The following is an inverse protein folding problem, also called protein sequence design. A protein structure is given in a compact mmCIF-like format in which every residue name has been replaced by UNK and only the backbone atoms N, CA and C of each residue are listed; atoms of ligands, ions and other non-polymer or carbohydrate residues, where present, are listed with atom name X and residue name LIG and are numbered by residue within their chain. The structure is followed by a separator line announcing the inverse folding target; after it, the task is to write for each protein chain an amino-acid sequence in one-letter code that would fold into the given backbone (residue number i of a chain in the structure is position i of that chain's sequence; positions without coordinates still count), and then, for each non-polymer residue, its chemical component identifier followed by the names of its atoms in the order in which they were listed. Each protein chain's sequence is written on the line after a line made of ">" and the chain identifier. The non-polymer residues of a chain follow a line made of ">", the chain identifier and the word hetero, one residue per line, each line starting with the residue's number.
data_IF_248133088162
#
_entry.id   IF_248133088162
#
_cell.length_a   1.000
_cell.length_b   1.000
_cell.length_c   1.000
_cell.angle_alpha   90.00
_cell.angle_beta   90.00
_cell.angle_gamma   90.00
#
_symmetry.space_group_name_H-M   'P 1'
#
loop_
_entity.id
_entity.type
_entity.pdbx_description
1 polymer ?
#
# COMPACT_ATOMS: atom_id res chain seq x y z
N UNK A 1 30.83 50.06 -17.97
CA UNK A 1 29.41 50.09 -17.51
C UNK A 1 28.39 48.76 -17.44
N UNK A 2 28.80 47.42 -17.96
CA UNK A 2 28.48 46.50 -18.47
C UNK A 2 28.18 45.15 -17.25
N UNK A 3 28.93 45.56 -15.78
CA UNK A 3 29.12 44.42 -15.37
C UNK A 3 28.03 44.72 -14.08
N UNK A 4 27.73 45.42 -13.81
CA UNK A 4 26.93 45.48 -12.58
C UNK A 4 25.57 44.91 -12.64
N UNK A 5 24.80 45.22 -14.10
CA UNK A 5 23.54 44.30 -14.29
C UNK A 5 23.33 42.68 -14.14
N UNK A 6 24.51 42.20 -14.79
CA UNK A 6 24.70 40.61 -14.50
C UNK A 6 24.55 40.59 -13.36
N UNK A 7 25.04 40.83 -11.76
CA UNK A 7 25.20 40.63 -10.51
C UNK A 7 24.04 40.78 -9.98
N UNK A 8 22.98 41.99 -10.23
CA UNK A 8 22.11 42.63 -9.28
C UNK A 8 20.94 41.01 -10.21
N UNK A 9 20.76 40.75 -11.09
CA UNK A 9 20.03 39.16 -11.38
C UNK A 9 20.26 38.36 -10.58
N UNK A 10 21.54 37.75 -10.63
CA UNK A 10 21.92 36.79 -10.03
C UNK A 10 21.60 36.59 -8.65
N UNK A 11 21.57 37.88 -7.82
CA UNK A 11 21.11 38.41 -6.46
C UNK A 11 19.39 38.24 -6.42
N UNK A 12 18.82 38.55 -7.56
CA UNK A 12 17.49 38.17 -7.36
C UNK A 12 17.31 37.22 -7.37
N UNK A 13 17.62 35.93 -7.70
CA UNK A 13 17.42 34.77 -8.17
C UNK A 13 17.60 33.55 -6.76
N UNK A 14 18.69 34.07 -5.70
CA UNK A 14 18.66 33.49 -4.71
C UNK A 14 17.96 33.62 -3.71
N UNK A 15 17.42 34.98 -3.90
CA UNK A 15 16.18 34.87 -2.62
C UNK A 15 15.19 34.54 -2.81
N UNK A 16 14.64 34.05 -3.65
CA UNK A 16 13.11 33.13 -4.39
C UNK A 16 13.95 31.81 -4.38
N UNK A 17 14.50 31.46 -3.96
CA UNK A 17 14.92 29.38 -3.99
C UNK A 17 14.76 29.24 -2.42
N UNK A 18 14.13 30.49 -1.29
CA UNK A 18 13.83 29.52 -0.23
C UNK A 18 12.06 29.01 0.25
N UNK A 19 12.13 27.85 -0.50
CA UNK A 19 11.12 27.42 -0.08
C UNK A 19 11.44 26.85 1.17
N UNK A 20 10.81 27.15 1.96
CA UNK A 20 10.83 26.56 3.72
C UNK A 20 10.62 25.00 3.63
N UNK A 21 11.52 24.51 3.65
CA UNK A 21 11.51 22.86 3.50
C UNK A 21 10.49 22.17 4.38
N UNK A 22 8.89 22.30 4.89
CA UNK A 22 8.11 21.78 5.81
C UNK A 22 8.43 20.19 6.08
N UNK A 23 9.26 19.97 7.01
CA UNK A 23 9.27 18.90 7.48
C UNK A 23 8.38 18.18 7.84
N UNK A 24 7.35 17.66 7.46
CA UNK A 24 5.93 17.02 7.95
C UNK A 24 6.83 15.72 9.06
N UNK A 25 6.43 15.36 10.05
CA UNK A 25 6.90 14.64 10.57
C UNK A 25 5.87 13.37 10.60
N UNK A 26 6.34 11.82 10.14
CA UNK A 26 5.77 10.82 10.14
C UNK A 26 4.61 10.75 11.26
N UNK A 27 3.13 9.73 11.08
CA UNK A 27 2.54 9.69 12.20
C UNK A 27 2.80 8.06 12.12
N UNK A 28 2.64 7.65 13.19
CA UNK A 28 2.66 6.26 13.34
C UNK A 28 0.73 5.71 13.51
N UNK A 29 0.72 4.63 12.47
CA UNK A 29 -1.12 4.44 12.20
C UNK A 29 -1.09 2.67 12.23
N UNK A 30 -2.29 2.19 12.60
CA UNK A 30 -2.90 1.03 12.95
C UNK A 30 -3.90 0.94 12.07
N UNK A 31 -3.98 -0.33 11.58
CA UNK A 31 -5.01 -1.20 10.83
C UNK A 31 -5.24 -2.39 11.45
N UNK A 32 -6.84 -2.70 11.03
CA UNK A 32 -7.37 -4.10 11.38
C UNK A 32 -8.32 -4.39 9.95
N UNK A 33 -7.83 -5.22 9.16
CA UNK A 33 -9.01 -5.45 7.91
C UNK A 33 -9.30 -6.62 7.52
N UNK A 34 -10.26 -7.01 7.04
CA UNK A 34 -10.56 -8.36 5.97
C UNK A 34 -10.74 -8.01 4.47
N UNK A 35 -9.95 -8.78 3.82
CA UNK A 35 -9.96 -8.98 2.69
C UNK A 35 -10.83 -10.12 1.91
N UNK A 36 -11.58 -9.87 1.30
CA UNK A 36 -12.69 -11.02 1.15
C UNK A 36 -11.92 -11.29 -0.86
N UNK A 37 -12.31 -12.55 -1.52
CA UNK A 37 -11.83 -12.47 -3.27
C UNK A 37 -12.81 -11.86 -3.58
N UNK A 38 -13.14 -11.46 -4.69
CA UNK A 38 -13.68 -11.61 -5.62
C UNK A 38 -13.88 -12.38 -6.60
N UNK A 39 -14.96 -13.11 -6.43
CA UNK A 39 -14.51 -14.37 -7.66
C UNK A 39 -15.28 -14.33 -8.48
N UNK A 40 -15.45 -13.17 -9.26
CA UNK A 40 -16.01 -12.78 -10.33
C UNK A 40 -14.16 -12.09 -11.03
N UNK A 41 -13.27 -11.69 -10.20
CA UNK A 41 -11.95 -11.25 -11.13
C UNK A 41 -10.92 -12.24 -11.23
N UNK A 42 -10.14 -12.24 -12.76
CA UNK A 42 -9.40 -13.21 -13.17
C UNK A 42 -8.42 -13.91 -12.07
N UNK A 43 -7.59 -14.86 -12.50
CA UNK A 43 -7.21 -15.30 -11.51
C UNK A 43 -5.57 -15.83 -11.70
N UNK A 44 -4.67 -15.57 -10.61
CA UNK A 44 -3.29 -15.41 -10.85
C UNK A 44 -3.04 -16.76 -10.05
N UNK A 45 -1.70 -16.82 -10.95
CA UNK A 45 -1.13 -18.51 -10.98
C UNK A 45 0.25 -18.23 -10.36
N UNK A 46 0.00 -19.72 -10.10
CA UNK A 46 1.18 -20.08 -8.91
C UNK A 46 1.69 -21.55 -8.69
N UNK A 47 3.24 -21.32 -9.04
CA UNK A 47 4.05 -22.53 -10.28
C UNK A 47 4.78 -23.37 -8.56
N UNK A 48 4.29 -24.68 -8.12
CA UNK A 48 5.33 -24.80 -7.03
C UNK A 48 6.04 -25.75 -7.92
N UNK A 49 7.07 -25.90 -7.01
CA UNK A 49 8.62 -26.93 -7.43
C UNK A 49 7.93 -27.86 -8.33
N UNK A 50 7.00 -28.87 -7.54
CA UNK A 50 6.90 -30.32 -8.06
C UNK A 50 5.83 -29.86 -9.80
N UNK A 51 5.42 -29.11 -9.82
CA UNK A 51 4.77 -28.85 -11.29
C UNK A 51 3.18 -28.37 -10.62
N UNK A 52 3.03 -28.67 -9.52
CA UNK A 52 1.39 -28.18 -8.72
C UNK A 52 1.28 -26.57 -9.03
N UNK A 53 0.18 -26.27 -9.98
CA UNK A 53 -0.51 -24.95 -9.84
C UNK A 53 -1.47 -24.93 -9.33
N UNK A 54 -1.32 -23.64 -8.32
CA UNK A 54 -2.15 -22.88 -7.62
C UNK A 54 -3.05 -21.83 -8.15
N UNK A 55 -4.43 -21.35 -8.28
CA UNK A 55 -5.04 -20.72 -8.67
C UNK A 55 -6.08 -19.91 -7.70
N UNK A 56 -5.90 -18.22 -7.79
CA UNK A 56 -6.25 -17.63 -6.68
C UNK A 56 -7.33 -16.34 -7.59
N UNK A 57 -8.09 -16.17 -7.14
CA UNK A 57 -8.77 -14.91 -7.65
C UNK A 57 -8.03 -13.34 -7.66
N UNK A 58 -7.28 -12.60 -8.51
CA UNK A 58 -6.34 -11.86 -8.49
C UNK A 58 -7.04 -10.64 -7.46
N UNK A 59 -7.80 -10.31 -7.46
CA UNK A 59 -8.73 -9.30 -6.38
C UNK A 59 -9.27 -9.56 -5.87
N UNK A 60 -9.80 -8.45 -4.29
CA UNK A 60 -10.19 -8.94 -3.44
C UNK A 60 -10.62 -7.27 -2.83
N UNK A 61 -11.89 -7.66 -1.87
CA UNK A 61 -12.49 -6.27 -1.61
C UNK A 61 -12.39 -6.18 -0.06
N UNK A 62 -11.63 -5.11 0.37
CA UNK A 62 -10.72 -4.70 1.30
C UNK A 62 -11.75 -4.16 2.33
N UNK A 63 -11.89 -4.37 3.89
CA UNK A 63 -12.73 -3.97 4.75
C UNK A 63 -12.51 -3.64 6.11
N UNK A 64 -12.74 -2.82 6.95
CA UNK A 64 -12.33 -2.66 8.41
C UNK A 64 -11.97 -1.22 8.63
N UNK A 65 -10.71 -1.10 9.33
CA UNK A 65 -10.13 -0.32 9.94
C UNK A 65 -8.97 0.24 9.38
N UNK A 66 -8.80 1.58 9.30
CA UNK A 66 -7.20 2.13 9.78
C UNK A 66 -7.33 3.64 10.25
N UNK A 67 -6.70 3.30 11.22
CA UNK A 67 -6.41 5.09 12.33
C UNK A 67 -6.71 6.22 11.82
N UNK A 68 -5.65 6.00 10.63
CA UNK A 68 -5.61 7.77 9.91
C UNK A 68 -7.18 8.07 8.80
N UNK A 69 -7.84 6.86 8.53
CA UNK A 69 -9.04 7.38 7.73
C UNK A 69 -10.02 6.90 8.59
N UNK A 70 -9.69 6.36 9.63
CA UNK A 70 -11.31 5.60 10.09
C UNK A 70 -11.61 4.19 9.23
N UNK A 71 -13.70 4.29 9.28
CA UNK A 71 -13.69 3.01 8.46
C UNK A 71 -13.38 2.98 7.08
N UNK A 72 -13.21 2.36 6.36
CA UNK A 72 -12.66 2.31 4.88
C UNK A 72 -14.22 1.71 4.34
N UNK A 73 -14.11 2.24 3.04
CA UNK A 73 -14.89 1.59 2.34
C UNK A 73 -15.24 0.61 0.89
N UNK A 74 -15.81 -0.08 1.56
CA UNK A 74 -15.33 -1.84 1.14
C UNK A 74 -15.94 -1.87 -0.21
N UNK A 75 -16.57 -0.89 -0.85
CA UNK A 75 -16.43 -1.12 -2.12
C UNK A 75 -16.00 -0.72 -3.43
N UNK A 76 -15.11 0.17 -2.93
CA UNK A 76 -14.27 0.97 -3.22
C UNK A 76 -12.54 0.72 -2.88
N UNK A 77 -12.51 -0.07 -1.53
CA UNK A 77 -11.00 -0.66 -1.15
C UNK A 77 -10.95 -1.98 -1.55
N UNK A 78 -9.88 -2.31 -2.70
CA UNK A 78 -9.47 -3.49 -3.03
C UNK A 78 -7.84 -3.70 -2.65
N UNK A 79 -7.19 -5.28 -3.06
CA UNK A 79 -6.48 -5.45 -3.13
C UNK A 79 -6.23 -6.47 -4.21
N UNK A 80 -4.84 -6.11 -4.92
CA UNK A 80 -5.10 -7.12 -6.62
C UNK A 80 -3.60 -7.21 -6.32
N UNK A 81 -3.80 -8.91 -6.24
CA UNK A 81 -2.30 -9.44 -6.63
C UNK A 81 -1.73 -9.47 -8.20
N UNK A 82 -0.57 -8.95 -8.34
CA UNK A 82 0.03 -8.79 -9.44
C UNK A 82 0.47 -10.12 -10.23
N UNK A 83 1.13 -10.75 -9.19
CA UNK A 83 1.90 -12.35 -9.09
C UNK A 83 2.31 -12.84 -7.87
N UNK A 84 2.60 -14.55 -8.70
CA UNK A 84 2.59 -14.81 -7.99
C UNK A 84 4.14 -16.02 -7.78
N UNK A 85 4.58 -16.24 -6.85
CA UNK A 85 5.81 -17.07 -6.86
C UNK A 85 5.98 -18.45 -5.98
N UNK A 86 6.52 -19.30 -5.79
CA UNK A 86 6.73 -20.43 -4.49
C UNK A 86 8.11 -19.19 -4.36
N UNK A 87 8.28 -19.34 -2.87
CA UNK A 87 9.55 -18.73 -2.69
C UNK A 87 10.29 -20.00 -1.61
N UNK A 88 11.11 -20.89 -2.03
CA UNK A 88 11.90 -21.96 -1.37
C UNK A 88 12.42 -21.29 0.01
N UNK A 89 13.28 -20.42 0.13
CA UNK A 89 13.88 -19.99 1.27
C UNK A 89 12.70 -19.61 2.15
N UNK A 90 11.55 -19.43 2.40
CA UNK A 90 10.84 -18.94 3.11
C UNK A 90 9.67 -20.22 3.00
N UNK A 91 10.05 -20.69 2.36
CA UNK A 91 8.66 -21.83 1.91
C UNK A 91 6.95 -21.46 2.30
N UNK A 92 6.97 -20.12 1.68
CA UNK A 92 5.82 -19.55 1.29
C UNK A 92 5.67 -19.08 -0.22
N UNK A 93 4.12 -18.91 -0.27
CA UNK A 93 3.60 -18.17 -1.53
C UNK A 93 3.86 -16.96 -1.52
N UNK A 94 5.32 -15.83 -2.31
CA UNK A 94 5.44 -14.67 -2.38
C UNK A 94 4.52 -14.12 -3.25
N UNK A 95 3.69 -13.16 -3.16
CA UNK A 95 2.33 -12.20 -4.13
C UNK A 95 3.18 -10.77 -4.08
N UNK A 96 3.43 -10.28 -5.51
CA UNK A 96 3.65 -9.03 -5.20
C UNK A 96 1.67 -8.30 -5.40
N UNK A 97 1.50 -7.15 -4.38
CA UNK A 97 0.25 -6.89 -4.42
C UNK A 97 0.22 -5.34 -4.52
N UNK A 98 -0.78 -5.07 -5.07
CA UNK A 98 -1.56 -3.42 -4.99
C UNK A 98 -2.55 -3.52 -4.29
N UNK A 99 -2.62 -2.20 -3.36
CA UNK A 99 -3.68 -2.59 -2.13
C UNK A 99 -4.21 -0.67 -2.30
N UNK A 100 -5.49 -0.09 -2.36
CA UNK A 100 -5.98 0.42 -2.62
C UNK A 100 -7.16 0.99 -1.39
N UNK A 101 -6.97 1.85 -0.37
CA UNK A 101 -7.94 1.81 0.74
C UNK A 101 -8.54 3.45 0.49
N UNK A 102 -9.78 3.03 0.42
CA UNK A 102 -10.55 4.40 -0.16
C UNK A 102 -11.38 4.52 2.03
N UNK A 103 -11.60 6.03 1.99
CA UNK A 103 -12.35 6.32 2.96
C UNK A 103 -13.74 6.59 2.73
N UNK A 104 -14.88 6.81 3.33
CA UNK A 104 -15.88 7.40 3.28
C UNK A 104 -16.33 8.16 2.12
N UNK A 105 -15.77 9.50 2.39
CA UNK A 105 -15.60 10.40 1.34
C UNK A 105 -15.07 10.02 -0.35
N UNK A 106 -14.18 8.82 -0.18
CA UNK A 106 -14.11 8.45 -1.43
C UNK A 106 -12.46 8.86 -2.17
N UNK A 107 -12.01 9.38 -0.87
CA UNK A 107 -10.16 9.41 -0.88
C UNK A 107 -9.54 8.31 -0.78
N UNK A 108 -8.75 8.36 -1.33
CA UNK A 108 -7.96 6.81 -1.29
C UNK A 108 -6.17 7.06 -0.93
N UNK A 109 -5.77 6.05 -0.26
CA UNK A 109 -4.10 6.12 -0.26
C UNK A 109 -3.83 4.35 -1.20
N UNK A 110 -2.66 4.53 -1.37
CA UNK A 110 -2.21 3.25 -2.41
C UNK A 110 -1.39 3.01 -1.61
N UNK A 111 -1.01 1.35 -2.18
CA UNK A 111 0.01 0.57 -1.73
C UNK A 111 0.37 0.19 -2.41
N UNK A 112 1.78 -0.19 -2.53
CA UNK A 112 2.56 -1.20 -3.16
C UNK A 112 3.03 -2.23 -1.94
N UNK A 113 2.64 -3.44 -2.41
CA UNK A 113 3.57 -4.40 -1.14
C UNK A 113 4.12 -5.65 -1.61
N UNK A 114 4.53 -6.59 -1.10
CA UNK A 114 4.63 -7.86 -0.95
C UNK A 114 4.05 -8.88 0.13
N UNK A 115 3.63 -9.45 -0.01
CA UNK A 115 2.84 -10.63 0.78
C UNK A 115 3.58 -12.05 0.80
N UNK A 116 3.30 -12.85 1.89
CA UNK A 116 4.07 -13.82 2.12
C UNK A 116 3.00 -14.77 2.55
N UNK A 117 2.52 -15.48 2.32
CA UNK A 117 1.28 -16.82 2.57
C UNK A 117 2.06 -18.08 3.02
N UNK A 118 2.10 -18.56 4.19
CA UNK A 118 2.47 -19.97 4.30
C UNK A 118 1.40 -20.87 4.28
N UNK A 119 1.90 -22.03 4.40
CA UNK A 119 0.79 -23.38 4.22
C UNK A 119 0.16 -23.71 5.65
N UNK A 120 0.69 -22.90 7.07
CA UNK A 120 0.40 -23.06 8.07
C UNK A 120 -0.78 -21.80 7.93
N UNK A 121 -1.39 -21.31 7.08
CA UNK A 121 -2.15 -20.48 7.03
C UNK A 121 -1.95 -18.98 7.54
N UNK A 122 -0.67 -19.08 8.04
CA UNK A 122 -0.27 -17.21 8.27
C UNK A 122 -0.12 -16.64 7.40
N UNK A 123 -0.43 -15.29 7.16
CA UNK A 123 0.42 -13.85 6.04
C UNK A 123 0.49 -13.37 6.47
N UNK A 124 1.98 -12.23 5.86
CA UNK A 124 2.61 -10.97 6.28
C UNK A 124 2.37 -10.53 5.22
N UNK A 125 2.45 -9.14 5.67
CA UNK A 125 2.68 -8.12 4.29
C UNK A 125 3.32 -6.83 4.46
N UNK A 126 4.12 -6.54 3.66
CA UNK A 126 5.03 -5.40 3.76
C UNK A 126 4.35 -4.68 2.57
N UNK A 127 4.20 -3.31 2.71
CA UNK A 127 3.68 -2.55 1.97
C UNK A 127 4.40 -0.98 1.80
N UNK A 128 4.27 -0.23 0.89
CA UNK A 128 4.91 1.37 0.39
C UNK A 128 3.30 2.22 0.24
N UNK A 129 3.51 3.26 1.01
CA UNK A 129 2.40 3.95 0.56
C UNK A 129 2.93 4.94 -0.30
N UNK A 130 2.22 4.58 -2.04
CA UNK A 130 3.09 5.65 -3.18
C UNK A 130 2.09 6.74 -3.49
N UNK A 131 1.11 7.02 -2.68
CA UNK A 131 0.49 8.16 -2.78
C UNK A 131 -1.11 7.80 -2.31
N UNK A 132 -1.85 9.09 -3.50
CA UNK A 132 -3.30 8.75 -2.78
C UNK A 132 -3.84 9.71 -3.73
N UNK A 133 -5.16 10.06 -3.52
CA UNK A 133 -6.16 10.70 -4.29
C UNK A 133 -6.96 11.79 -2.99
N UNK A 134 -7.08 12.82 -3.72
CA UNK A 134 -7.88 13.76 -2.43
C UNK A 134 -6.88 14.92 -1.47
N UNK A 135 -7.27 14.53 -0.05
CA UNK A 135 -6.57 14.83 0.82
C UNK A 135 -5.33 14.00 1.63
N UNK A 136 -5.13 12.78 0.97
CA UNK A 136 -4.28 11.81 0.78
C UNK A 136 -3.19 11.98 -0.14
N UNK A 137 -3.19 12.38 -1.29
CA UNK A 137 -2.53 13.02 -2.97
C UNK A 137 -1.55 12.67 -2.59
N UNK A 138 -0.42 13.12 -2.03
CA UNK A 138 0.89 13.59 -1.22
C UNK A 138 1.47 12.70 -0.16
N UNK A 139 0.65 11.55 -0.51
CA UNK A 139 1.12 10.95 1.45
C UNK A 139 2.08 9.47 0.81
N UNK A 140 2.89 9.12 2.08
CA UNK A 140 4.05 8.00 1.57
C UNK A 140 4.21 7.98 3.36
N UNK A 141 5.16 6.82 3.21
CA UNK A 141 5.12 5.81 4.16
C UNK A 141 5.45 4.49 4.29
N UNK A 142 4.89 3.86 4.79
CA UNK A 142 5.27 1.90 4.83
C UNK A 142 4.23 1.31 6.10
N UNK A 143 3.57 0.37 5.96
CA UNK A 143 3.09 -0.97 6.67
C UNK A 143 3.81 -1.62 6.48
N UNK A 144 3.41 -2.68 8.06
CA UNK A 144 3.60 -4.33 8.00
C UNK A 144 2.15 -4.69 8.33
N UNK A 145 1.58 -5.70 7.98
CA UNK A 145 0.53 -6.60 8.72
C UNK A 145 0.91 -8.06 8.87
N UNK A 146 0.29 -8.59 9.39
CA UNK A 146 0.11 -10.00 10.01
C UNK A 146 -1.30 -10.68 10.20
N UNK A 147 -1.12 -11.59 9.43
CA UNK A 147 -3.12 -12.19 9.74
C UNK A 147 -2.95 -13.19 9.45
N UNK A 148 -4.18 -13.77 9.16
CA UNK A 148 -4.59 -15.58 8.47
C UNK A 148 -5.51 -15.63 7.41
N UNK A 149 -4.96 -16.44 6.98
CA UNK A 149 -6.08 -17.15 5.34
C UNK A 149 -7.03 -18.22 6.05
N UNK A 150 -8.44 -18.51 5.77
CA UNK A 150 -9.42 -18.72 5.97
C UNK A 150 -9.58 -19.74 4.94
N UNK A 151 -9.07 -20.74 4.89
CA UNK A 151 -9.38 -22.21 3.97
C UNK A 151 -10.43 -23.07 4.75
N UNK A 152 -11.77 -23.25 2.89
CA UNK A 152 -11.58 -22.78 1.64
C UNK A 152 -11.79 -21.47 0.98
N UNK A 153 -12.46 -20.61 2.00
CA UNK A 153 -13.01 -19.44 1.28
C UNK A 153 -12.04 -18.48 0.82
N UNK A 154 -10.76 -18.42 1.34
CA UNK A 154 -9.57 -17.56 0.98
C UNK A 154 -9.68 -16.44 1.56
N UNK A 155 -10.57 -15.81 2.61
CA UNK A 155 -10.73 -14.74 3.10
C UNK A 155 -9.34 -14.33 4.21
N UNK A 156 -9.17 -13.21 3.98
CA UNK A 156 -7.85 -13.13 4.90
C UNK A 156 -8.23 -12.04 5.90
N UNK A 157 -7.45 -12.29 6.80
CA UNK A 157 -7.94 -10.95 8.45
C UNK A 157 -6.49 -10.92 8.79
N UNK A 158 -6.21 -9.42 8.53
CA UNK A 158 -4.96 -8.81 9.07
C UNK A 158 -5.59 -8.14 10.10
N UNK A 159 -4.07 -7.59 11.04
CA UNK A 159 -3.78 -6.25 11.59
C UNK A 159 -2.54 -6.10 10.91
N UNK A 160 -2.30 -4.92 11.16
CA UNK A 160 -0.82 -3.76 10.94
C UNK A 160 -0.99 -2.56 11.81
N UNK A 161 0.68 -2.52 11.77
CA UNK A 161 1.64 -1.11 11.82
C UNK A 161 1.95 -0.67 10.74
N UNK A 162 2.39 1.01 11.33
CA UNK A 162 3.03 1.44 10.03
C UNK A 162 3.33 3.01 10.26
N UNK A 163 3.81 3.72 9.31
CA UNK A 163 3.88 5.21 9.45
C UNK A 163 3.40 5.72 8.03
N UNK A 164 3.36 6.88 8.48
CA UNK A 164 2.28 7.86 7.30
C UNK A 164 2.34 9.51 7.06
N UNK A 165 3.09 10.21 6.18
CA UNK A 165 2.97 11.46 6.20
C UNK A 165 2.23 12.33 5.04
N UNK A 166 1.07 12.80 6.06
CA UNK A 166 -0.04 13.72 5.18
C UNK A 166 0.45 14.97 4.77
N UNK A 167 -0.36 15.22 3.37
CA UNK A 167 0.26 16.41 3.34
C UNK A 167 -0.76 18.04 3.70
N UNK A 168 -1.84 17.38 4.44
CA UNK A 168 -2.44 18.85 5.04
C UNK A 168 -3.11 18.09 6.47
N UNK A 169 -1.99 18.06 7.20
CA UNK A 169 -1.84 18.42 8.48
C UNK A 169 -2.40 19.71 9.30
#
# INVERSE_FOLDING_TARGET
>A
MKNITFMLVIFLLITASCEKEVIVAPDDFSVAITIAPDAASPFVTCSMPDGTILQFPSKGFTSGTASFMGGLDADKSTMTILSCVFNMDYSALQMEIKTVMADKDGDQVFFDGTAYTFFTNVSTAYYTVTGGTGKYRDAYGWMRTEGTVAQPTMIITATGEGTIVLPNK
#
